data_IF_564105623525
#
_entry.id   IF_564105623525
#
_cell.length_a   1.000
_cell.length_b   1.000
_cell.length_c   1.000
_cell.angle_alpha   90.00
_cell.angle_beta   90.00
_cell.angle_gamma   90.00
#
_symmetry.space_group_name_H-M   'P 1'
#
loop_
_entity.id
_entity.type
_entity.pdbx_description
1 polymer ?
#
# COMPACT_ATOMS: atom_id res chain seq x y z
N UNK A 1 -5.72 -21.19 20.41
CA UNK A 1 -5.89 -21.83 19.07
C UNK A 1 -5.01 -21.08 18.08
N UNK A 2 -5.61 -19.42 18.02
CA UNK A 2 -4.50 -18.66 16.97
C UNK A 2 -3.24 -18.61 17.48
N UNK A 3 -2.50 -18.20 18.75
CA UNK A 3 -1.36 -18.64 19.32
C UNK A 3 -0.56 -19.89 18.79
N UNK A 4 -1.31 -20.84 18.77
CA UNK A 4 -0.34 -22.17 18.45
C UNK A 4 -0.17 -22.11 16.93
N UNK A 5 -0.69 -21.31 16.29
CA UNK A 5 -0.91 -21.81 14.62
C UNK A 5 0.84 -20.77 14.37
N UNK A 6 0.56 -19.63 14.72
CA UNK A 6 2.09 -18.04 15.01
C UNK A 6 2.54 -19.00 15.27
N UNK A 7 2.71 -19.93 16.24
CA UNK A 7 4.25 -20.51 16.88
C UNK A 7 5.26 -21.59 15.93
N UNK A 8 3.75 -22.68 16.01
CA UNK A 8 4.46 -24.02 15.90
C UNK A 8 4.18 -24.27 14.03
N UNK A 9 4.11 -23.47 13.06
CA UNK A 9 3.99 -23.21 12.14
C UNK A 9 4.72 -22.16 10.72
N UNK A 10 5.92 -21.31 11.83
CA UNK A 10 6.32 -19.99 11.36
C UNK A 10 6.43 -19.91 9.63
N UNK A 11 7.41 -21.17 10.30
CA UNK A 11 7.84 -21.72 8.06
C UNK A 11 7.19 -21.60 7.34
N UNK A 12 5.73 -22.52 7.38
CA UNK A 12 4.71 -23.09 6.57
C UNK A 12 3.69 -21.10 6.61
N UNK A 13 3.72 -21.31 7.34
CA UNK A 13 3.39 -19.54 7.33
C UNK A 13 4.09 -18.43 6.51
N UNK A 14 5.16 -18.07 6.33
CA UNK A 14 6.06 -17.70 5.62
C UNK A 14 5.96 -18.00 3.96
N UNK A 15 5.71 -19.11 3.77
CA UNK A 15 5.68 -20.17 2.56
C UNK A 15 4.37 -19.63 1.47
N UNK A 16 3.26 -19.33 2.54
CA UNK A 16 1.89 -19.46 2.25
C UNK A 16 0.81 -18.07 2.50
N UNK A 17 2.09 -17.05 2.52
CA UNK A 17 1.73 -15.57 3.51
C UNK A 17 0.28 -14.79 2.51
N UNK A 18 0.81 -14.85 0.91
CA UNK A 18 0.18 -14.54 -0.18
C UNK A 18 -1.46 -15.53 0.05
N UNK A 19 -1.60 -16.60 0.05
CA UNK A 19 -2.39 -17.74 -0.25
C UNK A 19 -3.25 -17.49 1.14
N UNK A 20 -2.89 -17.25 2.39
CA UNK A 20 -3.44 -17.36 4.07
C UNK A 20 -4.14 -15.94 3.73
N UNK A 21 -3.09 -14.82 3.15
CA UNK A 21 -3.88 -13.15 2.99
C UNK A 21 -5.10 -13.33 2.03
N UNK A 22 -4.89 -13.45 1.25
CA UNK A 22 -6.43 -13.95 -0.19
C UNK A 22 -7.54 -15.00 0.93
N UNK A 23 -7.13 -16.04 1.71
CA UNK A 23 -8.55 -16.38 1.84
C UNK A 23 -8.62 -15.60 2.97
N UNK A 24 -8.11 -15.22 4.34
CA UNK A 24 -8.24 -14.34 5.33
C UNK A 24 -9.73 -13.20 4.99
N UNK A 25 -8.49 -12.85 3.46
CA UNK A 25 -9.30 -11.46 3.07
C UNK A 25 -11.13 -12.08 2.82
N UNK A 26 -11.49 -13.56 2.82
CA UNK A 26 -12.95 -13.63 2.29
C UNK A 26 -13.47 -13.88 3.86
N UNK A 27 -12.58 -13.42 5.02
CA UNK A 27 -13.75 -13.72 6.07
C UNK A 27 -13.13 -13.04 7.11
N UNK A 28 -13.98 -12.02 7.43
CA UNK A 28 -13.67 -10.55 8.41
C UNK A 28 -13.33 -10.96 9.98
N UNK A 29 -13.50 -12.36 10.26
CA UNK A 29 -13.59 -12.38 12.21
C UNK A 29 -12.35 -12.59 12.48
N UNK A 30 -10.97 -13.00 11.74
CA UNK A 30 -9.51 -13.25 12.26
C UNK A 30 -8.66 -11.92 12.61
N UNK A 31 -8.97 -11.06 13.47
CA UNK A 31 -8.30 -9.96 14.40
C UNK A 31 -7.09 -9.82 14.41
N UNK A 32 -6.62 -10.75 15.20
CA UNK A 32 -5.06 -11.03 16.05
C UNK A 32 -4.31 -11.50 14.76
N UNK A 33 -4.92 -12.83 14.10
CA UNK A 33 -3.98 -13.80 13.14
C UNK A 33 -3.71 -12.44 12.00
N UNK A 34 -4.55 -11.62 11.72
CA UNK A 34 -4.61 -10.81 10.30
C UNK A 34 -3.65 -9.51 10.75
N UNK A 35 -3.58 -9.35 12.43
CA UNK A 35 -2.71 -8.39 12.37
C UNK A 35 -1.10 -8.78 12.09
N UNK A 36 -0.72 -10.24 13.13
CA UNK A 36 0.36 -10.61 12.76
C UNK A 36 1.02 -10.96 11.01
N UNK A 37 -0.01 -11.55 10.25
CA UNK A 37 0.13 -11.32 8.70
C UNK A 37 0.18 -10.16 7.82
N UNK A 38 -0.39 -9.19 8.26
CA UNK A 38 -0.22 -7.33 8.01
C UNK A 38 1.24 -7.32 8.57
N UNK A 39 1.67 -7.55 9.63
CA UNK A 39 2.83 -7.60 9.78
C UNK A 39 3.61 -7.76 9.08
N UNK A 40 3.82 -9.06 9.02
CA UNK A 40 5.15 -9.87 8.00
C UNK A 40 4.74 -9.34 6.22
N UNK A 41 3.35 -9.35 6.05
CA UNK A 41 3.70 -8.72 4.60
C UNK A 41 3.82 -7.43 4.23
N UNK A 42 3.74 -6.75 5.55
CA UNK A 42 4.16 -5.43 5.12
C UNK A 42 6.05 -5.07 5.23
N UNK A 43 6.96 -5.99 5.39
CA UNK A 43 8.16 -6.48 5.52
C UNK A 43 8.84 -7.05 4.34
N UNK A 44 7.25 -7.91 4.01
CA UNK A 44 7.77 -8.54 2.74
C UNK A 44 6.75 -8.65 1.96
N UNK A 45 6.19 -7.40 1.35
CA UNK A 45 5.31 -7.15 0.51
C UNK A 45 5.53 -8.01 -0.69
N UNK A 46 6.92 -8.14 -1.41
CA UNK A 46 7.11 -8.88 -2.45
C UNK A 46 6.58 -10.16 -2.43
N UNK A 47 6.36 -10.69 -1.42
CA UNK A 47 5.93 -12.09 -1.31
C UNK A 47 4.48 -12.14 -1.46
N UNK A 48 3.70 -11.35 -1.56
CA UNK A 48 2.29 -11.16 -1.88
C UNK A 48 2.17 -10.43 -3.04
N UNK A 49 2.67 -9.47 -3.96
CA UNK A 49 3.02 -9.22 -5.19
C UNK A 49 3.17 -9.79 -6.27
N UNK A 50 4.12 -10.79 -6.07
CA UNK A 50 5.03 -12.05 -6.88
C UNK A 50 3.92 -13.27 -6.92
N UNK A 51 3.05 -12.97 -5.96
CA UNK A 51 1.95 -14.34 -6.01
C UNK A 51 0.93 -14.43 -6.91
N UNK A 52 0.14 -15.50 -7.41
CA UNK A 52 -1.03 -15.57 -8.16
C UNK A 52 -2.22 -15.30 -7.75
N UNK A 53 -2.00 -15.00 -6.32
CA UNK A 53 -2.93 -15.21 -5.13
C UNK A 53 -3.55 -13.92 -5.15
N UNK A 54 -1.73 -12.43 -5.92
CA UNK A 54 -2.76 -11.03 -5.71
C UNK A 54 -3.94 -10.42 -6.44
N UNK A 55 -3.63 -11.33 -7.80
CA UNK A 55 -4.49 -11.08 -8.60
C UNK A 55 -5.52 -11.38 -8.35
N UNK A 56 -6.46 -12.67 -7.00
CA UNK A 56 -7.80 -12.51 -7.25
C UNK A 56 -7.95 -11.69 -5.74
N UNK A 57 -7.42 -10.91 -5.30
CA UNK A 57 -7.35 -10.40 -4.14
C UNK A 57 -8.77 -9.16 -4.60
N UNK A 58 -9.89 -9.22 -3.38
CA UNK A 58 -10.97 -7.91 -3.85
C UNK A 58 -9.85 -6.66 -3.68
N UNK A 59 -11.32 -6.09 -4.49
CA UNK A 59 -10.98 -4.79 -4.42
C UNK A 59 -10.13 -3.81 -2.88
N UNK A 60 -11.42 -4.23 -2.45
CA UNK A 60 -11.58 -3.41 -0.82
C UNK A 60 -9.97 -3.71 0.31
N UNK A 61 -9.95 -5.17 0.11
CA UNK A 61 -8.76 -6.10 0.65
C UNK A 61 -7.19 -4.81 -0.07
N UNK A 62 -7.76 -5.43 -1.23
CA UNK A 62 -5.90 -4.56 -1.90
C UNK A 62 -6.30 -3.08 -1.80
N UNK A 63 -7.67 -2.39 -2.02
CA UNK A 63 -7.23 -0.72 -1.31
C UNK A 63 -6.90 -0.62 -0.02
N UNK A 64 -6.95 -1.01 0.69
CA UNK A 64 -7.12 -1.13 2.44
C UNK A 64 -5.64 -1.63 2.57
N UNK A 65 -4.86 -2.85 2.04
CA UNK A 65 -3.08 -2.47 1.62
C UNK A 65 -2.62 -1.22 1.34
N UNK A 66 -3.03 -1.37 0.09
CA UNK A 66 -2.31 -0.08 -0.89
C UNK A 66 -2.17 1.65 0.30
N UNK A 67 -3.39 1.57 0.80
CA UNK A 67 -3.09 2.73 1.70
C UNK A 67 -2.51 3.09 2.60
N UNK A 68 -1.62 2.00 3.12
CA UNK A 68 -0.67 1.89 4.01
C UNK A 68 0.12 3.14 3.49
N UNK A 69 0.98 3.77 4.75
CA UNK A 69 2.13 4.39 4.74
C UNK A 69 3.66 3.35 4.87
N UNK A 70 3.14 2.25 5.38
CA UNK A 70 4.66 1.37 5.83
C UNK A 70 5.44 0.24 4.84
N UNK A 71 4.63 0.25 3.87
CA UNK A 71 4.66 -0.56 2.78
C UNK A 71 6.16 -0.44 2.08
N UNK A 72 7.11 -1.56 2.56
CA UNK A 72 8.50 -2.04 2.80
C UNK A 72 8.41 -2.15 0.62
N UNK A 73 8.11 -1.64 -0.50
CA UNK A 73 8.18 -2.12 -1.70
C UNK A 73 8.40 -0.64 -2.34
N UNK A 74 8.94 -0.44 -3.53
CA UNK A 74 8.83 0.84 -4.47
C UNK A 74 7.67 0.92 -5.21
N UNK A 75 7.37 2.31 -5.01
CA UNK A 75 6.21 2.54 -5.65
C UNK A 75 5.82 2.32 -7.18
N UNK A 76 6.70 1.91 -8.02
CA UNK A 76 7.03 1.83 -9.46
C UNK A 76 6.61 0.19 -9.46
N UNK A 77 6.44 -0.76 -8.25
CA UNK A 77 6.58 -1.81 -8.30
C UNK A 77 4.78 -1.85 -8.19
N UNK A 78 4.48 -0.99 -7.29
CA UNK A 78 3.27 -0.85 -6.72
C UNK A 78 1.97 -0.69 -7.94
N UNK A 79 2.66 0.29 -8.85
CA UNK A 79 1.62 0.91 -9.59
C UNK A 79 1.48 -0.30 -10.86
N UNK A 80 2.87 -1.08 -11.05
CA UNK A 80 2.95 -2.27 -11.77
C UNK A 80 2.09 -3.16 -11.70
N UNK A 81 1.85 -3.53 -10.69
CA UNK A 81 0.99 -4.93 -10.00
C UNK A 81 -0.19 -4.52 -10.11
N UNK A 82 -1.13 -2.88 -9.96
CA UNK A 82 -2.00 -2.98 -9.96
C UNK A 82 -2.46 -2.56 -11.36
N UNK A 83 -1.44 -2.55 -12.26
CA UNK A 83 -2.36 -2.83 -13.38
C UNK A 83 -2.33 -4.05 -14.19
N UNK A 84 -1.45 -4.87 -13.65
CA UNK A 84 -1.66 -6.09 -13.54
C UNK A 84 -3.03 -6.94 -12.86
N UNK A 85 -3.14 -6.46 -11.73
CA UNK A 85 -4.38 -6.89 -11.45
C UNK A 85 -5.54 -6.24 -11.67
N UNK A 86 -5.37 -4.89 -12.53
CA UNK A 86 -6.99 -4.56 -13.10
C UNK A 86 -7.17 -5.29 -14.52
N UNK A 87 -6.00 -5.70 -15.02
CA UNK A 87 -6.06 -6.53 -16.54
C UNK A 87 -6.59 -7.36 -16.08
N UNK A 88 -6.00 -8.19 -14.98
CA UNK A 88 -7.05 -9.49 -14.65
C UNK A 88 -8.05 -9.69 -13.77
N UNK A 89 -8.66 -8.61 -14.25
CA UNK A 89 -10.47 -8.65 -13.48
C UNK A 89 -10.86 -8.79 -14.39
N UNK A 90 -12.37 -9.59 -14.33
CA UNK A 90 -13.22 -9.43 -15.49
C UNK A 90 -14.18 -8.67 -15.51
N UNK A 91 -14.59 -8.17 -16.90
CA UNK A 91 -13.79 -8.76 -18.31
C UNK A 91 -12.13 -8.50 -18.12
N UNK A 92 -11.66 -9.45 -18.44
CA UNK A 92 -10.30 -9.22 -18.59
C UNK A 92 -9.57 -8.47 -19.58
N UNK A 93 -8.31 -7.54 -19.52
CA UNK A 93 -7.99 -7.16 -20.49
C UNK A 93 -6.90 -7.76 -20.74
N UNK A 94 -6.33 -6.59 -22.14
CA UNK A 94 -5.23 -7.01 -22.83
C UNK A 94 -4.09 -6.21 -21.35
N UNK A 95 -3.19 -7.36 -21.49
CA UNK A 95 -1.94 -6.34 -21.21
C UNK A 95 -0.80 -5.21 -21.87
N UNK A 96 -0.90 -5.30 -23.19
CA UNK A 96 -0.46 -4.75 -24.37
C UNK A 96 -1.10 -3.22 -24.29
N UNK A 97 -0.93 -2.86 -23.88
CA UNK A 97 -1.24 -1.12 -23.75
C UNK A 97 -1.24 -0.33 -25.25
N UNK A 98 -0.59 -0.52 -26.04
CA UNK A 98 -0.56 -0.34 -27.21
C UNK A 98 -1.76 -0.97 -27.88
N UNK A 99 -2.57 -1.84 -27.99
CA UNK A 99 -3.66 -2.46 -28.56
C UNK A 99 -4.84 -2.08 -27.67
N UNK A 100 -4.99 -1.25 -26.85
CA UNK A 100 -5.84 -0.63 -25.73
C UNK A 100 -6.80 0.39 -26.72
N UNK A 101 -8.16 0.01 -26.67
CA UNK A 101 -9.25 1.10 -26.92
C UNK A 101 -9.42 1.65 -26.25
N UNK A 102 -10.44 2.73 -26.61
CA UNK A 102 -10.82 3.39 -25.49
C UNK A 102 -11.68 2.94 -24.40
N UNK A 103 -12.92 1.72 -24.96
CA UNK A 103 -13.61 1.17 -23.86
C UNK A 103 -12.08 0.65 -22.98
N UNK A 104 -11.17 -0.03 -23.84
CA UNK A 104 -10.27 -0.41 -22.60
C UNK A 104 -9.77 0.12 -21.54
N UNK A 105 -9.47 1.40 -21.88
CA UNK A 105 -8.80 2.22 -21.17
C UNK A 105 -10.39 2.83 -20.34
N UNK A 106 -11.18 3.55 -20.77
CA UNK A 106 -12.62 3.05 -19.26
C UNK A 106 -12.69 2.51 -18.40
N UNK A 107 -12.50 1.11 -18.57
CA UNK A 107 -12.57 -0.09 -17.71
C UNK A 107 -11.66 0.25 -16.66
N UNK A 108 -10.51 -0.46 -17.49
CA UNK A 108 -9.19 0.31 -16.62
C UNK A 108 -8.86 1.28 -15.43
N UNK A 109 -9.67 2.69 -15.94
CA UNK A 109 -10.19 3.64 -15.10
C UNK A 109 -10.94 3.50 -14.31
N UNK A 110 -11.88 3.16 -14.58
CA UNK A 110 -13.03 2.66 -13.79
C UNK A 110 -12.49 1.57 -12.71
N UNK A 111 -11.55 0.56 -13.20
CA UNK A 111 -11.08 -0.02 -11.96
C UNK A 111 -9.99 0.39 -10.90
N UNK A 112 -8.94 1.44 -11.42
CA UNK A 112 -8.41 2.37 -10.65
C UNK A 112 -8.16 3.66 -10.22
N UNK A 113 -9.55 4.55 -10.98
CA UNK A 113 -9.83 5.27 -9.85
C UNK A 113 -9.62 5.85 -8.07
N UNK A 114 -10.31 4.84 -7.76
CA UNK A 114 -10.08 4.59 -6.21
C UNK A 114 -8.22 4.49 -5.31
N UNK A 115 -7.43 3.86 -6.45
CA UNK A 115 -6.12 3.67 -5.88
C UNK A 115 -5.50 5.14 -6.23
N UNK A 116 -5.58 5.62 -7.69
CA UNK A 116 -4.76 6.70 -7.97
C UNK A 116 -4.07 7.66 -6.85
N UNK A 117 -5.62 8.33 -5.96
CA UNK A 117 -4.48 8.81 -4.91
C UNK A 117 -3.73 8.33 -3.80
N UNK A 118 -3.60 7.09 -4.18
CA UNK A 118 -2.40 6.39 -2.99
C UNK A 118 -1.35 5.91 -3.50
N UNK A 119 -1.32 6.25 -5.07
CA UNK A 119 -0.35 5.62 -5.56
C UNK A 119 1.13 7.36 -5.18
N UNK A 120 2.38 7.58 -4.79
CA UNK A 120 3.20 8.32 -4.53
C UNK A 120 4.03 8.66 -6.33
N UNK A 121 2.97 8.63 -6.86
CA UNK A 121 3.69 8.76 -8.36
C UNK A 121 4.77 9.77 -8.96
N UNK A 122 4.95 10.80 -7.91
CA UNK A 122 6.58 11.59 -7.43
C UNK A 122 7.69 11.13 -7.15
N UNK A 123 6.92 9.82 -6.47
CA UNK A 123 8.52 9.12 -6.15
C UNK A 123 9.12 7.97 -6.81
N UNK A 124 8.79 8.46 -8.18
CA UNK A 124 9.08 7.49 -8.77
C UNK A 124 10.24 7.76 -9.42
N UNK A 125 11.05 7.04 -10.21
CA UNK A 125 12.09 7.48 -11.09
C UNK A 125 11.40 8.14 -12.81
N UNK A 126 12.31 9.01 -13.01
CA UNK A 126 11.78 9.19 -14.61
C UNK A 126 11.79 8.10 -15.93
N UNK A 127 12.85 7.27 -15.36
CA UNK A 127 12.96 5.74 -16.26
C UNK A 127 11.66 5.33 -16.09
N UNK A 128 11.39 5.02 -14.82
CA UNK A 128 10.09 3.85 -14.37
C UNK A 128 8.88 4.49 -14.90
N UNK A 129 9.06 6.20 -14.62
CA UNK A 129 7.66 6.96 -15.38
C UNK A 129 7.37 6.78 -16.68
N UNK A 130 8.39 6.87 -17.52
CA UNK A 130 8.56 6.75 -19.27
C UNK A 130 7.89 5.67 -19.23
N UNK A 131 8.46 4.76 -19.00
CA UNK A 131 8.40 3.31 -18.88
C UNK A 131 6.96 2.80 -18.67
N UNK A 132 6.59 3.01 -17.54
CA UNK A 132 4.99 2.06 -16.74
C UNK A 132 4.36 2.88 -16.39
N UNK A 133 4.43 4.43 -16.28
CA UNK A 133 3.10 5.33 -16.07
C UNK A 133 2.70 5.90 -17.38
N UNK A 134 3.41 6.67 -17.83
CA UNK A 134 3.18 7.33 -19.54
C UNK A 134 1.96 6.47 -20.46
N UNK A 135 2.66 5.13 -20.58
CA UNK A 135 1.57 4.54 -21.49
C UNK A 135 -0.43 4.59 -20.92
N UNK A 136 -0.24 4.93 -19.64
CA UNK A 136 -1.22 4.65 -18.91
C UNK A 136 -1.76 6.00 -18.91
N UNK A 137 -1.13 7.48 -19.29
CA UNK A 137 -1.41 8.14 -18.60
C UNK A 137 -3.40 8.90 -18.66
N UNK A 138 -4.03 8.31 -19.88
CA UNK A 138 -5.28 8.32 -20.08
C UNK A 138 -6.03 7.90 -19.08
N UNK A 139 -6.00 6.89 -17.82
CA UNK A 139 -6.53 6.86 -17.06
C UNK A 139 -6.59 7.83 -15.72
N UNK A 140 -5.16 8.56 -15.74
CA UNK A 140 -5.15 9.69 -14.75
C UNK A 140 -5.96 10.77 -14.69
N UNK A 141 -6.40 11.47 -13.89
CA UNK A 141 -6.93 12.93 -13.61
C UNK A 141 -5.98 13.92 -14.56
N UNK A 142 -7.31 14.68 -15.36
CA UNK A 142 -6.35 15.95 -15.99
C UNK A 142 -5.02 16.65 -15.28
N UNK A 143 -5.59 16.77 -14.07
CA UNK A 143 -4.83 17.63 -13.16
C UNK A 143 -3.22 16.65 -12.74
N UNK A 144 -3.67 16.07 -12.28
CA UNK A 144 -2.81 14.77 -12.05
C UNK A 144 -1.69 14.68 -13.37
N UNK A 145 -1.97 14.08 -14.26
CA UNK A 145 -1.88 13.94 -15.99
C UNK A 145 -0.45 15.33 -15.38
N UNK A 146 -1.22 16.39 -15.75
CA UNK A 146 -0.39 17.72 -16.20
C UNK A 146 0.80 17.85 -15.07
N UNK A 147 0.61 17.70 -13.98
CA UNK A 147 1.85 18.10 -13.20
C UNK A 147 2.61 16.96 -12.84
N UNK A 148 2.29 15.75 -13.40
CA UNK A 148 3.51 14.98 -13.71
C UNK A 148 4.53 14.91 -14.88
N UNK A 149 3.77 15.22 -15.64
CA UNK A 149 4.22 15.70 -17.41
C UNK A 149 5.18 16.82 -16.82
N UNK A 150 4.80 18.02 -16.11
CA UNK A 150 6.01 19.47 -15.45
C UNK A 150 6.90 18.74 -14.82
N UNK A 151 6.98 17.41 -14.02
CA UNK A 151 7.77 17.37 -12.77
C UNK A 151 8.73 16.68 -13.64
N UNK A 152 8.30 15.63 -14.24
CA UNK A 152 9.66 14.78 -15.44
C UNK A 152 10.04 15.43 -16.44
N UNK A 153 9.45 16.37 -16.95
CA UNK A 153 10.09 17.43 -18.13
C UNK A 153 11.50 18.20 -17.26
N UNK A 154 10.88 18.51 -16.07
CA UNK A 154 12.44 19.38 -15.42
C UNK A 154 13.67 18.90 -14.82
N UNK A 155 13.16 16.99 -15.23
CA UNK A 155 14.48 15.90 -14.36
C UNK A 155 14.16 16.15 -13.19
N UNK A 156 12.95 16.46 -12.87
CA UNK A 156 12.96 16.09 -10.99
C UNK A 156 13.39 17.46 -10.04
N UNK A 157 14.32 18.32 -11.24
CA UNK A 157 14.49 19.55 -10.38
C UNK A 157 13.33 20.56 -9.47
N UNK A 158 12.34 20.35 -9.85
CA UNK A 158 11.36 21.17 -9.10
C UNK A 158 10.97 20.15 -7.96
N UNK A 159 11.02 20.42 -6.68
CA UNK A 159 10.05 19.57 -5.55
C UNK A 159 8.72 19.39 -6.04
N UNK A 160 7.98 17.87 -5.46
CA UNK A 160 6.69 17.36 -5.73
C UNK A 160 6.14 18.64 -5.30
N UNK A 161 4.91 19.20 -5.72
CA UNK A 161 3.86 19.82 -5.23
C UNK A 161 3.67 19.33 -3.58
N UNK A 162 3.21 20.26 -2.46
CA UNK A 162 3.57 20.01 -1.53
C UNK A 162 2.59 18.92 -0.29
N UNK A 163 0.97 18.88 -1.88
CA UNK A 163 -0.34 18.27 -1.59
C UNK A 163 -0.42 17.07 -1.61
N UNK A 164 1.03 15.98 -2.46
CA UNK A 164 1.10 15.11 -2.91
C UNK A 164 1.39 13.93 -1.68
N UNK A 165 1.61 13.16 -1.48
CA UNK A 165 1.46 12.21 -0.12
C UNK A 165 3.13 11.39 -0.38
N UNK A 166 3.85 11.57 0.47
CA UNK A 166 5.83 11.54 0.78
C UNK A 166 5.79 10.31 0.66
N UNK A 167 7.27 9.80 0.22
CA UNK A 167 7.39 8.64 0.57
C UNK A 167 7.30 7.60 1.80
N UNK A 168 7.04 6.39 1.24
CA UNK A 168 6.36 4.70 2.34
C UNK A 168 7.64 5.07 3.29
N UNK A 169 7.37 4.85 4.12
CA UNK A 169 8.05 4.48 5.52
C UNK A 169 8.08 3.44 6.26
N UNK A 170 8.89 3.01 5.52
CA UNK A 170 9.30 1.29 5.60
C UNK A 170 9.18 0.82 7.21
N UNK A 171 8.79 -0.45 8.08
CA UNK A 171 8.81 -0.76 9.24
C UNK A 171 10.45 -1.36 9.43
N UNK A 172 11.41 -0.57 9.83
CA UNK A 172 12.71 -1.55 9.83
C UNK A 172 12.61 -2.31 11.30
N UNK A 173 12.70 -3.02 12.01
CA UNK A 173 12.30 -3.75 13.39
C UNK A 173 13.74 -3.01 13.77
N UNK A 174 14.98 -2.23 13.73
CA UNK A 174 15.29 -2.04 14.52
C UNK A 174 14.92 -0.87 15.54
N UNK A 175 13.73 -0.32 15.54
CA UNK A 175 12.90 0.55 16.19
C UNK A 175 12.26 -0.89 17.38
N UNK A 176 12.51 -1.04 18.83
CA UNK A 176 11.12 -2.01 19.34
C UNK A 176 10.12 -1.60 19.34
N UNK A 177 8.77 -2.23 19.76
CA UNK A 177 7.63 -1.92 19.27
C UNK A 177 7.26 -0.79 20.10
N UNK A 178 8.08 -0.39 21.41
CA UNK A 178 7.65 0.77 22.54
C UNK A 178 7.56 1.87 21.67
N UNK A 179 8.05 2.63 20.43
CA UNK A 179 8.45 3.58 19.47
C UNK A 179 7.19 3.77 18.29
N UNK A 180 6.19 2.85 18.18
CA UNK A 180 5.29 2.51 17.17
C UNK A 180 3.69 3.46 17.62
N UNK A 181 3.92 3.80 18.81
CA UNK A 181 2.80 4.68 18.85
C UNK A 181 3.03 6.06 18.26
N UNK A 182 2.86 6.75 17.43
CA UNK A 182 2.99 7.50 16.64
C UNK A 182 2.30 8.64 17.52
N UNK A 183 2.78 9.02 18.17
CA UNK A 183 1.95 10.31 19.16
C UNK A 183 0.84 11.33 18.40
N UNK A 184 0.34 11.72 17.40
CA UNK A 184 -0.61 12.12 16.97
C UNK A 184 -1.89 11.31 16.69
N UNK A 185 -1.77 10.25 16.90
CA UNK A 185 -3.31 9.41 17.39
C UNK A 185 -3.22 9.41 18.80
N UNK A 186 -2.76 9.74 19.71
CA UNK A 186 -3.30 9.44 21.32
C UNK A 186 -3.68 10.97 21.49
N UNK A 187 -2.99 11.99 20.96
CA UNK A 187 -3.71 13.52 20.90
C UNK A 187 -5.23 13.48 20.80
N UNK A 188 -5.80 12.81 19.56
CA UNK A 188 -7.18 12.69 18.95
C UNK A 188 -7.58 12.13 20.20
N UNK A 189 -7.33 10.76 20.72
CA UNK A 189 -8.04 10.42 21.75
C UNK A 189 -8.03 10.85 23.17
N UNK A 190 -6.87 11.50 23.69
CA UNK A 190 -6.93 12.38 24.63
C UNK A 190 -7.94 13.21 24.52
N UNK A 191 -8.57 14.28 23.44
CA UNK A 191 -9.25 15.30 23.06
C UNK A 191 -10.44 14.92 23.15
N UNK A 192 -11.12 14.23 23.43
CA UNK A 192 -12.37 13.58 22.49
C UNK A 192 -12.32 12.57 23.93
N UNK A 193 -12.54 12.37 25.26
CA UNK A 193 -12.59 11.63 26.51
C UNK A 193 -12.30 12.21 27.31
N UNK A 194 -11.80 13.48 27.49
CA UNK A 194 -11.96 14.53 28.99
C UNK A 194 -11.94 13.79 30.15
N UNK A 195 -10.95 12.84 30.38
CA UNK A 195 -10.18 12.36 31.37
C UNK A 195 -8.63 13.10 31.42
N UNK A 196 -8.95 13.87 32.24
CA UNK A 196 -7.88 14.19 33.87
C UNK A 196 -7.24 12.94 34.13
N UNK A 197 -5.73 12.47 33.14
CA UNK A 197 -4.78 12.47 34.38
C UNK A 197 -4.18 11.72 33.81
N UNK A 198 -2.32 12.71 33.30
CA UNK A 198 -1.41 12.53 32.28
C UNK A 198 -0.04 12.49 33.37
N UNK A 199 -0.63 12.65 34.56
CA UNK A 199 1.23 13.18 34.92
C UNK A 199 1.48 12.30 36.12
N UNK A 200 1.35 11.05 35.69
CA UNK A 200 1.79 9.94 37.01
C UNK A 200 2.76 8.47 36.55
N UNK A 201 3.19 8.95 34.78
CA UNK A 201 3.97 7.66 34.39
C UNK A 201 4.91 8.34 33.28
N UNK A 202 5.48 9.27 33.93
CA UNK A 202 7.09 9.72 33.31
C UNK A 202 8.22 10.17 34.83
N UNK A 203 8.00 9.39 36.16
CA UNK A 203 8.82 9.71 36.86
C UNK A 203 9.18 8.54 37.49
N UNK A 204 9.59 7.21 37.45
CA UNK A 204 11.21 6.92 38.16
C UNK A 204 11.65 6.13 37.21
N UNK A 205 12.96 6.78 36.94
CA UNK A 205 14.58 6.52 36.70
C UNK A 205 15.25 6.99 37.86
N UNK A 206 15.38 5.99 38.57
CA UNK A 206 16.92 6.21 39.49
C UNK A 206 17.32 4.61 40.36
N UNK A 207 18.11 4.24 39.38
CA UNK A 207 19.15 3.24 40.40
C UNK A 207 19.02 1.91 40.17
#
# INVERSE_FOLDING_TARGET
MEECIITYERDWIQGHLAEIFSTASKYENFTRLWKHFYKELVQKPNALFTSPYFLSLKRSTLLTFIKRNDLNIDESEIWKNLIDWACEQTPMLRHDVGRFTQNDFKELESRLKDFIPFIRFFCITKDQYTLGVLPYENILPDTLRNELRKFFESNGEKSPPKDFLPSRIPINHSVPDSVLINNRQLELLATESGMVSFQFLMGVVRY
#
